data_IF_609724889404
#
_entry.id   IF_609724889404
#
_cell.length_a   1.000
_cell.length_b   1.000
_cell.length_c   1.000
_cell.angle_alpha   90.00
_cell.angle_beta   90.00
_cell.angle_gamma   90.00
#
_symmetry.space_group_name_H-M   'P 1'
#
loop_
_entity.id
_entity.type
_entity.pdbx_description
1 polymer ?
#
# COMPACT_ATOMS: atom_id res chain seq x y z
N UNK A 1 -49.59 51.09 -10.72
CA UNK A 1 -49.13 50.37 -12.16
C UNK A 1 -48.20 51.05 -12.86
N UNK A 2 -46.84 50.22 -13.31
CA UNK A 2 -46.04 48.81 -13.48
C UNK A 2 -44.82 49.02 -12.69
N UNK A 3 -44.02 48.33 -12.75
CA UNK A 3 -43.60 46.62 -13.23
C UNK A 3 -43.27 46.05 -12.59
N UNK A 4 -43.11 44.68 -12.57
CA UNK A 4 -42.09 43.41 -12.25
C UNK A 4 -40.58 43.76 -12.77
N UNK A 5 -39.88 43.60 -11.97
CA UNK A 5 -38.57 43.23 -12.89
C UNK A 5 -38.06 41.96 -12.29
N UNK A 6 -38.30 41.06 -12.61
CA UNK A 6 -37.88 39.41 -12.30
C UNK A 6 -36.13 39.83 -12.22
N UNK A 7 -35.60 39.14 -11.21
CA UNK A 7 -34.49 38.57 -11.08
C UNK A 7 -34.40 37.46 -11.94
N UNK A 8 -33.18 37.36 -13.30
CA UNK A 8 -32.57 36.03 -13.21
C UNK A 8 -31.29 36.42 -13.93
N UNK A 9 -30.32 36.38 -12.81
CA UNK A 9 -29.09 36.36 -12.89
C UNK A 9 -28.94 34.81 -12.97
N UNK A 10 -28.58 34.29 -14.20
CA UNK A 10 -27.98 32.91 -14.29
C UNK A 10 -26.32 32.60 -13.83
N UNK A 11 -26.58 32.21 -12.23
CA UNK A 11 -25.45 31.84 -11.24
C UNK A 11 -24.56 30.47 -12.27
N UNK A 12 -23.74 30.51 -13.18
CA UNK A 12 -23.24 29.22 -13.40
C UNK A 12 -22.89 28.31 -12.43
N UNK A 13 -23.34 27.24 -12.77
CA UNK A 13 -22.71 25.95 -11.83
C UNK A 13 -21.40 26.07 -11.50
N UNK A 14 -20.89 26.25 -10.35
CA UNK A 14 -18.96 26.04 -10.41
C UNK A 14 -19.34 24.94 -9.50
N UNK A 15 -18.41 23.78 -9.95
CA UNK A 15 -18.77 22.44 -9.46
C UNK A 15 -17.54 22.60 -8.17
N UNK A 16 -18.43 22.86 -7.21
CA UNK A 16 -17.78 22.38 -5.71
C UNK A 16 -16.91 21.04 -5.49
N UNK A 17 -16.01 20.64 -6.82
CA UNK A 17 -15.74 19.21 -6.82
C UNK A 17 -14.18 19.31 -7.27
N UNK A 18 -13.27 20.23 -6.58
CA UNK A 18 -11.94 19.97 -7.11
C UNK A 18 -10.66 21.43 -6.42
N UNK A 19 -11.10 21.74 -5.11
CA UNK A 19 -10.11 22.87 -4.29
C UNK A 19 -9.93 22.11 -2.84
N UNK A 20 -9.68 20.99 -2.77
CA UNK A 20 -9.16 20.33 -1.89
C UNK A 20 -7.66 20.45 -2.16
N UNK A 21 -7.20 21.28 -3.27
CA UNK A 21 -5.81 21.92 -3.03
C UNK A 21 -4.84 21.87 -1.85
N UNK A 22 -4.25 21.26 -0.96
CA UNK A 22 -3.07 21.89 -0.49
C UNK A 22 -3.44 22.60 0.72
N UNK A 23 -4.36 21.75 1.27
CA UNK A 23 -3.50 22.12 2.94
C UNK A 23 -2.81 20.75 3.77
N UNK A 24 -2.23 20.22 3.05
CA UNK A 24 -1.40 18.98 3.78
C UNK A 24 0.48 19.84 3.89
N UNK A 25 0.91 19.64 5.21
CA UNK A 25 1.76 20.29 5.80
C UNK A 25 3.08 19.19 4.44
N UNK A 26 4.22 19.46 4.65
CA UNK A 26 5.01 19.37 4.11
C UNK A 26 5.80 17.72 4.29
N UNK A 27 4.46 17.17 5.29
CA UNK A 27 4.38 15.64 5.30
C UNK A 27 3.70 14.65 4.62
N UNK A 28 2.79 15.68 3.78
CA UNK A 28 1.83 14.46 3.11
C UNK A 28 2.44 14.79 1.89
N UNK A 29 3.13 15.98 0.79
CA UNK A 29 3.95 15.60 -0.15
C UNK A 29 4.95 14.96 0.10
N UNK A 30 5.60 14.72 0.68
CA UNK A 30 6.65 13.81 0.96
C UNK A 30 6.49 12.25 0.51
N UNK A 31 5.31 12.36 1.64
CA UNK A 31 4.68 10.79 1.23
C UNK A 31 3.94 10.63 0.31
N UNK A 32 3.41 10.88 0.01
CA UNK A 32 2.87 11.21 -1.82
C UNK A 32 4.15 10.70 -2.43
N UNK A 33 5.30 11.68 -2.85
CA UNK A 33 6.46 11.12 -3.46
C UNK A 33 6.93 9.75 -3.49
N UNK A 34 7.17 9.21 -1.89
CA UNK A 34 7.63 8.02 -1.41
C UNK A 34 6.66 7.42 -2.46
N UNK A 35 4.91 7.36 -2.07
CA UNK A 35 4.24 6.40 -2.66
C UNK A 35 4.26 6.21 -3.86
N UNK A 36 4.35 7.18 -4.90
CA UNK A 36 4.88 7.30 -6.51
C UNK A 36 5.93 6.33 -7.00
N UNK A 37 7.25 6.58 -6.08
CA UNK A 37 8.29 5.58 -6.02
C UNK A 37 8.42 4.15 -6.02
N UNK A 38 7.52 3.81 -5.67
CA UNK A 38 7.03 2.07 -4.82
C UNK A 38 6.10 1.51 -5.45
N UNK A 39 5.17 2.57 -6.39
CA UNK A 39 3.80 2.66 -6.73
C UNK A 39 4.27 1.13 -8.61
N UNK A 40 5.28 1.46 -8.70
CA UNK A 40 5.31 0.96 -10.10
C UNK A 40 6.15 -0.08 -9.62
N UNK A 41 7.40 -0.42 -9.04
CA UNK A 41 7.82 -2.12 -8.37
C UNK A 41 6.64 -2.90 -7.94
N UNK A 42 5.61 -2.29 -6.82
CA UNK A 42 4.40 -2.84 -7.10
C UNK A 42 3.78 -3.24 -7.87
N UNK A 43 3.26 -2.55 -8.71
CA UNK A 43 3.00 -3.24 -9.90
C UNK A 43 3.51 -4.46 -10.63
N UNK A 44 4.83 -4.63 -10.54
CA UNK A 44 5.78 -5.75 -11.08
C UNK A 44 5.32 -6.50 -10.39
N UNK A 45 5.61 -6.54 -8.83
CA UNK A 45 5.24 -7.56 -7.93
C UNK A 45 3.54 -8.74 -8.40
N UNK A 46 2.31 -7.67 -8.68
CA UNK A 46 1.22 -8.29 -9.00
C UNK A 46 1.49 -8.60 -10.15
N UNK A 47 2.35 -8.63 -10.90
CA UNK A 47 2.32 -9.14 -12.44
C UNK A 47 3.03 -10.53 -12.10
N UNK A 48 3.28 -10.99 -10.91
CA UNK A 48 4.12 -11.92 -10.57
C UNK A 48 5.63 -12.21 -10.75
N UNK A 49 6.09 -10.57 -10.66
CA UNK A 49 7.49 -10.17 -10.81
C UNK A 49 7.86 -10.30 -9.69
N UNK A 50 8.25 -11.28 -8.57
CA UNK A 50 8.78 -10.73 -7.10
C UNK A 50 10.17 -10.77 -7.01
N UNK A 51 11.05 -10.54 -7.80
CA UNK A 51 12.76 -10.40 -7.86
C UNK A 51 12.92 -9.06 -7.56
N UNK A 52 12.33 -8.34 -7.09
CA UNK A 52 12.35 -7.35 -6.14
C UNK A 52 11.56 -7.06 -4.51
N UNK A 53 10.96 -8.13 -4.77
CA UNK A 53 9.31 -8.10 -3.25
C UNK A 53 10.70 -7.64 -2.43
N UNK A 54 11.24 -8.01 -1.71
CA UNK A 54 12.32 -7.58 -0.32
C UNK A 54 12.61 -6.42 -0.51
N UNK A 55 12.85 -5.40 -1.75
CA UNK A 55 13.41 -4.31 -1.81
C UNK A 55 12.19 -3.41 -1.85
N UNK A 56 11.18 -3.71 -2.39
CA UNK A 56 9.86 -3.32 -2.27
C UNK A 56 9.14 -3.11 -1.13
N UNK A 57 9.44 -4.50 0.11
CA UNK A 57 9.06 -4.32 1.05
C UNK A 57 9.66 -3.44 2.15
N UNK A 58 10.96 -3.34 1.61
CA UNK A 58 11.82 -2.75 2.91
C UNK A 58 11.70 -0.73 2.56
N UNK A 59 11.17 -0.79 1.17
CA UNK A 59 11.04 0.71 0.71
C UNK A 59 9.47 1.14 1.26
N UNK A 60 8.58 0.06 1.32
CA UNK A 60 7.07 0.16 2.30
C UNK A 60 7.05 0.36 3.52
N UNK A 61 8.31 -0.02 4.19
CA UNK A 61 8.27 0.37 5.44
C UNK A 61 9.01 1.40 6.34
N UNK A 62 9.78 1.91 5.29
CA UNK A 62 10.72 3.17 5.18
C UNK A 62 9.62 4.21 5.03
N UNK A 63 8.22 4.59 4.07
CA UNK A 63 7.42 4.91 4.19
C UNK A 63 6.52 5.06 5.90
N UNK A 64 6.31 4.20 6.61
CA UNK A 64 5.62 4.30 7.60
C UNK A 64 6.41 5.40 8.70
N UNK A 65 7.54 5.81 8.56
CA UNK A 65 8.03 6.69 9.40
C UNK A 65 7.53 8.38 8.84
N UNK A 66 7.27 8.45 7.90
CA UNK A 66 6.62 9.85 7.33
C UNK A 66 5.07 9.43 6.60
N UNK A 67 4.35 8.38 7.00
CA UNK A 67 2.78 8.36 7.10
C UNK A 67 2.18 9.85 7.72
N UNK A 68 1.35 10.29 6.67
CA UNK A 68 0.40 11.46 7.69
C UNK A 68 -0.31 10.49 8.80
N UNK A 69 -0.54 11.33 10.31
CA UNK A 69 -1.27 11.38 11.23
C UNK A 69 -2.43 10.06 11.07
N UNK A 70 -2.91 10.87 9.94
CA UNK A 70 -4.38 10.21 9.60
C UNK A 70 -4.23 8.55 9.20
N UNK A 71 -3.43 8.22 8.75
CA UNK A 71 -3.01 6.52 8.31
C UNK A 71 -1.81 6.05 9.03
N UNK A 72 -1.09 6.58 9.84
CA UNK A 72 0.26 5.93 10.67
C UNK A 72 -0.27 4.84 11.30
N UNK A 73 -1.70 4.32 11.68
CA UNK A 73 -2.05 3.33 12.48
C UNK A 73 -1.80 2.63 11.49
N UNK A 74 -2.46 2.40 10.42
CA UNK A 74 -2.66 1.39 9.18
C UNK A 74 -1.38 1.26 8.52
N UNK A 75 -0.22 2.41 8.53
CA UNK A 75 0.99 1.80 7.88
C UNK A 75 1.73 0.89 9.07
N UNK A 76 1.37 1.16 10.69
CA UNK A 76 2.21 0.78 11.54
C UNK A 76 1.70 -1.08 11.43
N UNK A 77 0.39 -0.85 11.28
CA UNK A 77 -0.37 -2.31 10.81
C UNK A 77 0.20 -3.31 10.04
N UNK A 78 0.49 -2.25 8.47
CA UNK A 78 0.94 -3.11 7.11
C UNK A 78 2.46 -3.40 7.41
N UNK A 79 3.45 -2.34 7.78
CA UNK A 79 4.32 -2.73 7.78
C UNK A 79 4.99 -3.50 9.19
N UNK A 80 4.35 -3.21 10.05
CA UNK A 80 4.39 -4.12 11.00
C UNK A 80 4.26 -5.64 10.57
N UNK A 81 3.43 -6.20 9.95
CA UNK A 81 3.48 -7.29 9.25
C UNK A 81 3.87 -7.86 8.40
N UNK A 82 4.47 -7.29 7.54
CA UNK A 82 5.74 -7.64 6.45
C UNK A 82 6.96 -7.67 7.28
N UNK A 83 7.04 -6.75 8.36
CA UNK A 83 8.15 -6.77 9.07
C UNK A 83 8.75 -8.13 9.56
N UNK A 84 7.36 -8.90 10.65
CA UNK A 84 7.17 -10.07 11.20
C UNK A 84 7.36 -11.43 9.78
N UNK A 85 6.67 -10.95 8.68
CA UNK A 85 6.83 -12.26 7.66
C UNK A 85 8.76 -12.17 7.35
N UNK A 86 9.07 -10.83 6.92
CA UNK A 86 10.76 -10.60 6.72
C UNK A 86 11.57 -11.84 7.71
N UNK A 87 10.58 -11.53 8.81
CA UNK A 87 12.41 -12.16 9.93
C UNK A 87 11.57 -13.38 10.20
N UNK A 88 9.85 -14.25 9.72
CA UNK A 88 9.72 -15.36 9.54
C UNK A 88 11.18 -16.24 8.79
N UNK A 89 10.89 -15.38 7.83
CA UNK A 89 11.34 -16.08 6.60
C UNK A 89 12.81 -15.98 6.37
N UNK A 90 14.18 -14.94 7.06
CA UNK A 90 15.04 -14.61 7.38
C UNK A 90 15.52 -15.98 8.72
N UNK A 91 14.58 -16.18 9.54
CA UNK A 91 15.05 -17.03 9.95
C UNK A 91 14.87 -18.47 9.90
N UNK A 92 14.53 -18.51 8.80
CA UNK A 92 14.54 -19.77 8.32
C UNK A 92 16.05 -19.44 6.86
N UNK A 93 16.63 -18.48 6.85
CA UNK A 93 17.57 -18.40 6.67
C UNK A 93 17.82 -18.21 4.77
N UNK A 94 16.47 -17.56 4.50
CA UNK A 94 16.11 -17.57 3.39
C UNK A 94 16.10 -15.89 3.16
N UNK A 95 15.41 -15.05 1.93
CA UNK A 95 14.67 -14.18 1.31
C UNK A 95 13.53 -14.22 1.09
N UNK A 96 12.16 -13.73 0.81
CA UNK A 96 11.36 -13.64 0.35
C UNK A 96 11.11 -14.16 -1.31
N UNK A 97 11.78 -13.41 -1.88
CA UNK A 97 12.05 -13.77 -3.03
C UNK A 97 12.98 -15.48 -3.37
N UNK A 98 13.34 -15.87 -2.33
CA UNK A 98 14.00 -17.02 -2.61
C UNK A 98 13.10 -18.46 -1.85
N UNK A 99 12.08 -17.84 -1.10
CA UNK A 99 11.43 -18.15 -0.53
C UNK A 99 10.10 -19.09 -1.79
N UNK A 100 9.31 -17.69 -2.49
CA UNK A 100 8.48 -17.60 -4.06
C UNK A 100 9.29 -18.49 -4.54
N UNK A 101 10.80 -18.69 -5.11
CA UNK A 101 11.20 -19.59 -5.95
C UNK A 101 11.19 -21.13 -5.52
N UNK A 102 11.42 -21.34 -4.37
CA UNK A 102 10.83 -22.57 -3.52
C UNK A 102 9.77 -23.17 -3.97
N UNK A 103 8.85 -22.71 -3.27
CA UNK A 103 7.51 -22.58 -3.53
C UNK A 103 6.81 -22.82 -4.97
N UNK A 104 7.41 -22.54 -5.79
CA UNK A 104 6.99 -22.81 -7.97
C UNK A 104 7.64 -23.96 -8.09
N UNK A 105 8.44 -24.35 -7.23
CA UNK A 105 9.03 -26.10 -7.89
C UNK A 105 8.63 -26.70 -7.86
N UNK A 106 8.25 -27.50 -8.79
CA UNK A 106 7.76 -28.74 -8.97
C UNK A 106 7.84 -29.87 -7.69
N UNK A 107 9.14 -29.92 -7.41
CA UNK A 107 9.56 -30.87 -6.46
C UNK A 107 10.59 -30.02 -5.58
N UNK A 108 10.44 -29.64 -3.92
CA UNK A 108 11.17 -29.30 -3.11
C UNK A 108 12.22 -30.11 -2.48
N UNK A 109 12.97 -29.88 -1.73
CA UNK A 109 13.40 -30.91 -0.89
C UNK A 109 12.75 -30.92 0.46
N UNK A 110 12.83 -32.25 1.44
CA UNK A 110 12.65 -32.09 2.38
C UNK A 110 12.83 -31.09 3.68
N UNK A 111 14.54 -30.95 3.37
CA UNK A 111 14.75 -29.25 4.17
C UNK A 111 13.62 -27.83 4.11
N UNK A 112 13.87 -27.85 2.61
CA UNK A 112 12.91 -26.98 1.80
C UNK A 112 11.49 -26.72 2.61
N UNK A 113 10.63 -28.04 2.33
CA UNK A 113 9.77 -28.84 2.88
C UNK A 113 9.24 -27.89 4.34
N UNK A 114 10.66 -28.54 5.04
CA UNK A 114 10.18 -28.15 6.38
C UNK A 114 10.51 -26.45 6.31
N UNK A 115 11.09 -25.59 6.01
CA UNK A 115 11.27 -24.29 6.07
C UNK A 115 9.88 -23.79 5.61
N UNK A 116 9.36 -24.45 4.27
CA UNK A 116 7.97 -23.87 4.11
C UNK A 116 6.94 -23.80 5.25
N UNK A 117 6.83 -25.24 5.79
CA UNK A 117 5.74 -25.34 6.89
C UNK A 117 6.37 -24.18 8.19
N UNK A 118 7.23 -24.17 8.59
CA UNK A 118 8.03 -23.20 9.18
C UNK A 118 7.49 -21.77 9.02
N UNK A 119 7.27 -21.20 7.67
CA UNK A 119 6.95 -19.77 7.32
C UNK A 119 5.43 -19.81 7.46
N UNK A 120 5.21 -20.95 7.22
CA UNK A 120 3.31 -20.89 6.82
C UNK A 120 2.77 -20.44 8.51
N UNK A 121 3.12 -21.39 9.35
CA UNK A 121 2.90 -21.66 10.72
C UNK A 121 3.00 -20.03 11.49
N UNK A 122 4.14 -19.02 10.79
CA UNK A 122 4.36 -17.78 11.22
C UNK A 122 3.49 -16.69 10.66
N UNK A 123 2.85 -17.13 9.44
CA UNK A 123 1.62 -16.58 9.11
C UNK A 123 0.53 -16.71 9.21
N UNK A 124 0.36 -17.84 9.70
CA UNK A 124 -1.26 -18.34 10.69
C UNK A 124 -1.34 -17.24 11.52
N UNK A 125 -0.26 -16.95 12.27
CA UNK A 125 0.19 -16.10 13.41
C UNK A 125 -0.52 -14.82 13.17
N UNK A 126 -0.41 -14.33 11.71
CA UNK A 126 -0.31 -12.60 11.36
C UNK A 126 -1.95 -12.90 10.93
N UNK A 127 -2.61 -11.28 11.84
CA UNK A 127 -3.86 -10.82 11.32
C UNK A 127 -3.85 -10.32 10.09
N UNK A 128 -4.39 -10.83 8.80
CA UNK A 128 -4.42 -11.18 7.84
C UNK A 128 -5.64 -10.09 7.22
N UNK A 129 -6.46 -10.44 8.05
CA UNK A 129 -8.00 -9.28 8.59
C UNK A 129 -7.30 -7.75 8.20
N UNK A 130 -6.61 -7.69 9.70
CA UNK A 130 -6.43 -6.20 9.88
C UNK A 130 -5.62 -5.69 8.64
N UNK A 131 -4.28 -6.72 8.53
CA UNK A 131 -3.72 -6.53 7.19
C UNK A 131 -4.41 -5.50 6.61
N UNK A 132 -5.10 -6.55 5.17
CA UNK A 132 -6.46 -6.13 4.55
C UNK A 132 -7.12 -5.00 4.88
N UNK A 133 -7.60 -4.49 5.57
CA UNK A 133 -8.15 -3.42 6.16
C UNK A 133 -7.01 -2.14 6.13
N UNK A 134 -6.17 -2.36 6.79
CA UNK A 134 -5.30 -1.25 6.83
C UNK A 134 -4.60 -1.46 5.03
N UNK A 135 -4.18 -2.23 4.53
CA UNK A 135 -4.00 -2.14 2.90
C UNK A 135 -4.66 -1.26 1.79
N UNK A 136 -6.45 -1.38 2.75
CA UNK A 136 -7.38 -1.26 1.90
C UNK A 136 -7.49 1.03 2.03
N UNK A 137 -7.75 1.18 3.35
CA UNK A 137 -7.40 2.60 3.97
C UNK A 137 -5.83 2.88 3.45
N UNK A 138 -4.44 2.62 3.22
CA UNK A 138 -3.88 3.08 2.62
C UNK A 138 -4.00 3.06 0.70
N UNK A 139 -4.83 2.60 0.32
CA UNK A 139 -4.62 2.89 -0.89
C UNK A 139 -6.32 3.75 -0.78
N UNK A 140 -7.17 3.86 -0.21
CA UNK A 140 -8.01 4.97 -0.55
C UNK A 140 -7.33 6.33 0.04
N UNK A 141 -6.70 6.02 0.69
CA UNK A 141 -5.59 7.54 1.18
C UNK A 141 -4.83 7.98 -0.03
N UNK A 142 -3.74 6.92 -0.48
CA UNK A 142 -3.26 7.27 -1.74
C UNK A 142 -3.94 7.82 -2.79
N UNK A 143 -5.24 7.76 -3.49
CA UNK A 143 -6.11 7.62 -3.87
C UNK A 143 -6.71 9.02 -3.97
N UNK A 144 -6.94 9.76 -2.72
CA UNK A 144 -7.37 10.78 -2.32
C UNK A 144 -6.74 11.65 -2.02
N UNK A 145 -5.53 11.75 -2.01
CA UNK A 145 -4.58 12.39 -1.15
C UNK A 145 -3.80 12.66 -1.93
N UNK A 146 -3.19 11.62 -2.63
CA UNK A 146 -2.06 11.41 -3.66
C UNK A 146 -2.02 11.71 -5.35
N UNK A 147 -3.87 11.34 -5.72
CA UNK A 147 -4.19 11.02 -6.92
C UNK A 147 -3.17 9.90 -7.29
N UNK A 148 -2.73 8.63 -6.71
CA UNK A 148 -2.01 7.87 -6.86
C UNK A 148 -3.21 6.35 -6.84
N UNK A 149 -2.70 5.54 -7.88
CA UNK A 149 -3.85 4.37 -7.82
C UNK A 149 -3.10 2.98 -7.10
N UNK A 150 -2.16 3.28 -5.93
CA UNK A 150 -1.99 1.88 -5.13
C UNK A 150 -2.40 0.12 -5.46
N UNK A 151 -2.10 -0.08 -6.79
CA UNK A 151 -2.64 -0.76 -7.92
C UNK A 151 -3.26 -1.06 -8.70
N UNK A 152 -2.81 -0.99 -10.42
CA UNK A 152 -3.37 -0.54 -11.14
C UNK A 152 -4.34 -0.96 -11.59
N UNK A 153 -5.37 -0.22 -12.45
CA UNK A 153 -6.30 0.08 -12.76
C UNK A 153 -6.81 -1.50 -13.69
N UNK A 154 -8.22 -2.06 -13.98
CA UNK A 154 -8.83 -3.03 -14.04
C UNK A 154 -8.44 -3.08 -15.40
#
# INVERSE_FOLDING_TARGET
MPGRGSLLVAGTLVGALGLLTACGGDGTEAYCEQLAHVSEPFGELREGDFSQIDQVMDDMTEIEDTAPEDIAGEWETFAGTIRELQAAVDAQGLTIAELLEIAQQPEVSPEDQERLEAVDGALEDLDLNELDSASQAIADHAETECDLTLGGEQ
#
